data_IF_728578099297
#
_entry.id   IF_728578099297
#
_cell.length_a   1.000
_cell.length_b   1.000
_cell.length_c   1.000
_cell.angle_alpha   90.00
_cell.angle_beta   90.00
_cell.angle_gamma   90.00
#
_symmetry.space_group_name_H-M   'P 1'
#
loop_
_entity.id
_entity.type
_entity.pdbx_description
1 polymer ?
#
# COMPACT_ATOMS: atom_id res chain seq x y z
N UNK A 1 -19.82 6.58 8.29
CA UNK A 1 -20.05 5.95 7.14
C UNK A 1 -18.93 4.97 6.90
N UNK A 2 -19.56 3.75 6.14
CA UNK A 2 -18.18 2.72 6.20
C UNK A 2 -17.00 3.65 4.69
N UNK A 3 -15.98 3.55 4.85
CA UNK A 3 -14.72 4.22 4.36
C UNK A 3 -14.50 3.13 3.30
N UNK A 4 -15.20 1.98 3.12
CA UNK A 4 -14.69 1.25 1.83
C UNK A 4 -16.07 0.46 1.32
N UNK A 5 -16.60 0.65 0.00
CA UNK A 5 -18.09 0.53 -0.31
C UNK A 5 -17.96 -1.11 -1.10
N UNK A 6 -16.61 -1.98 -1.14
CA UNK A 6 -16.67 -2.76 -2.04
C UNK A 6 -15.82 -4.08 -0.99
N UNK A 7 -15.68 -5.10 -1.13
CA UNK A 7 -14.95 -5.61 -0.06
C UNK A 7 -13.37 -5.26 -0.93
N UNK A 8 -12.07 -5.52 -0.12
CA UNK A 8 -10.54 -4.85 -0.54
C UNK A 8 -9.88 -6.48 -0.98
N UNK A 9 -10.30 -7.15 -1.78
CA UNK A 9 -9.70 -8.77 -2.41
C UNK A 9 -7.90 -8.69 -3.31
N UNK A 10 -7.35 -7.45 -2.83
CA UNK A 10 -6.55 -7.50 -4.30
C UNK A 10 -5.62 -6.12 -3.43
N UNK A 11 -4.24 -6.30 -3.69
CA UNK A 11 -3.18 -4.97 -3.61
C UNK A 11 -3.68 -4.31 -4.35
N UNK A 12 -4.05 -3.93 -5.48
CA UNK A 12 -4.29 -2.89 -6.41
C UNK A 12 -5.23 -2.17 -6.02
N UNK A 13 -6.03 -2.35 -4.50
CA UNK A 13 -7.10 -1.14 -4.00
C UNK A 13 -5.99 -0.34 -3.40
N UNK A 14 -4.29 -0.71 -3.27
CA UNK A 14 -3.39 0.81 -2.61
C UNK A 14 -3.25 1.55 -3.36
N UNK A 15 -3.74 1.19 -5.04
CA UNK A 15 -3.33 2.72 -6.27
C UNK A 15 -4.21 3.04 -6.65
N UNK A 16 -5.88 2.43 -6.18
CA UNK A 16 -7.31 2.76 -6.06
C UNK A 16 -7.69 4.08 -6.34
N UNK A 17 -7.95 4.77 -7.23
CA UNK A 17 -8.32 6.27 -6.84
C UNK A 17 -9.04 6.68 -5.88
N UNK A 18 -10.19 6.01 -5.99
CA UNK A 18 -11.12 5.86 -4.53
C UNK A 18 -11.03 6.09 -3.39
N UNK A 19 -9.63 5.63 -3.21
CA UNK A 19 -8.87 5.58 -1.45
C UNK A 19 -7.91 7.30 -2.02
N UNK A 20 -7.94 7.95 -2.53
CA UNK A 20 -6.97 8.96 -2.55
C UNK A 20 -6.87 9.83 -1.15
N UNK A 21 -5.71 9.39 -0.62
CA UNK A 21 -5.32 10.29 0.51
C UNK A 21 -5.82 9.51 1.71
N UNK A 22 -6.54 8.48 1.76
CA UNK A 22 -6.37 7.18 2.88
C UNK A 22 -5.85 6.13 3.03
N UNK A 23 -4.60 6.31 2.04
CA UNK A 23 -4.07 5.21 2.44
C UNK A 23 -2.48 5.05 3.43
N UNK A 24 -2.47 3.77 3.96
CA UNK A 24 -1.56 4.26 4.94
C UNK A 24 -0.12 2.60 4.66
N UNK A 25 0.76 2.88 4.47
CA UNK A 25 1.67 2.31 4.11
C UNK A 25 2.67 1.57 5.76
N UNK A 26 2.81 0.50 5.81
CA UNK A 26 3.79 -0.31 6.83
C UNK A 26 5.10 -0.16 6.28
N UNK A 27 5.90 0.77 7.75
CA UNK A 27 7.28 1.02 7.55
C UNK A 27 8.82 -0.02 7.41
N UNK A 28 8.06 -1.48 6.30
CA UNK A 28 8.74 -2.14 6.77
C UNK A 28 8.88 -2.46 5.01
N UNK A 29 10.19 -2.16 4.71
CA UNK A 29 10.61 -2.24 3.50
C UNK A 29 9.97 -3.61 2.64
N UNK A 30 10.85 -4.83 3.31
CA UNK A 30 10.17 -5.99 2.53
C UNK A 30 8.60 -6.23 2.55
N UNK A 31 7.78 -5.11 3.64
CA UNK A 31 6.11 -5.32 3.41
C UNK A 31 5.50 -4.67 2.24
N UNK A 32 5.98 -3.61 2.63
CA UNK A 32 5.77 -2.78 1.51
C UNK A 32 6.43 -2.91 -0.25
N UNK A 33 7.43 -3.46 -0.21
CA UNK A 33 8.03 -4.00 -1.73
C UNK A 33 7.56 -5.33 -1.70
N UNK A 34 7.09 -6.21 -0.85
CA UNK A 34 6.65 -7.56 -1.53
C UNK A 34 4.99 -7.30 -1.38
N UNK A 35 4.14 -6.60 -0.60
CA UNK A 35 2.69 -6.26 -1.62
C UNK A 35 2.63 -5.80 -3.14
N UNK A 36 3.74 -5.26 -3.00
CA UNK A 36 3.29 -4.44 -4.50
C UNK A 36 4.57 -5.44 -5.69
N UNK A 37 5.64 -6.33 -5.32
CA UNK A 37 5.57 -7.22 -6.13
C UNK A 37 4.11 -8.25 -6.17
N UNK A 38 4.18 -8.50 -4.83
CA UNK A 38 2.61 -9.42 -5.41
C UNK A 38 1.51 -8.92 -6.29
N UNK A 39 1.34 -7.52 -6.42
CA UNK A 39 0.44 -6.91 -7.32
C UNK A 39 0.81 -7.20 -8.64
N UNK A 40 1.91 -7.01 -8.83
CA UNK A 40 3.01 -7.21 -10.01
C UNK A 40 2.93 -8.76 -10.76
N UNK A 41 2.44 -9.60 -9.62
CA UNK A 41 2.31 -11.16 -10.02
C UNK A 41 3.74 -11.71 -9.69
N UNK A 42 4.68 -11.00 -9.05
CA UNK A 42 6.26 -11.54 -9.14
C UNK A 42 5.94 -12.33 -7.56
N UNK A 43 6.94 -12.99 -7.76
CA UNK A 43 7.56 -13.71 -6.17
C UNK A 43 8.44 -12.36 -4.81
N UNK A 44 7.94 -12.89 -4.11
CA UNK A 44 8.37 -11.81 -2.90
C UNK A 44 9.56 -12.43 -2.58
N UNK A 45 10.06 -13.27 -3.47
CA UNK A 45 11.49 -13.71 -2.90
C UNK A 45 12.49 -13.37 -4.19
N UNK A 46 11.91 -12.93 -4.63
CA UNK A 46 12.87 -12.05 -6.63
C UNK A 46 14.04 -11.75 -5.88
N UNK A 47 15.03 -12.03 -7.00
CA UNK A 47 16.09 -11.97 -7.09
C UNK A 47 16.68 -10.37 -8.39
N UNK A 48 15.64 -11.11 -9.13
CA UNK A 48 15.79 -10.04 -10.48
C UNK A 48 15.70 -8.86 -10.37
N UNK A 49 16.64 -8.07 -10.73
CA UNK A 49 16.84 -6.52 -10.36
C UNK A 49 15.99 -5.74 -11.16
N UNK A 50 14.73 -6.07 -12.77
CA UNK A 50 14.03 -5.36 -12.81
C UNK A 50 12.56 -5.75 -12.47
N UNK A 51 12.55 -6.75 -12.03
CA UNK A 51 11.08 -6.80 -11.48
C UNK A 51 11.05 -6.26 -9.49
N UNK A 52 12.69 -6.02 -8.97
CA UNK A 52 12.44 -5.05 -7.74
C UNK A 52 12.43 -4.16 -8.13
N UNK A 53 13.13 -3.31 -9.52
CA UNK A 53 12.41 -1.78 -9.96
C UNK A 53 11.40 -1.58 -10.27
N UNK A 54 10.87 -2.26 -11.01
CA UNK A 54 9.31 -2.05 -11.47
C UNK A 54 8.32 -2.05 -10.23
N UNK A 55 8.92 -2.57 -9.51
CA UNK A 55 7.87 -2.44 -7.90
C UNK A 55 8.57 -1.24 -7.19
N UNK A 56 9.51 -0.86 -7.46
CA UNK A 56 10.12 0.33 -6.76
C UNK A 56 9.35 1.45 -7.42
N UNK A 57 9.36 1.90 -8.36
CA UNK A 57 8.88 2.47 -9.65
C UNK A 57 7.85 2.55 -9.11
N UNK A 58 6.70 1.56 -8.95
CA UNK A 58 5.19 1.28 -8.34
C UNK A 58 5.04 2.34 -7.10
N UNK A 59 5.56 2.08 -6.20
CA UNK A 59 5.59 2.42 -4.98
C UNK A 59 5.94 3.94 -4.78
N UNK A 60 6.64 4.73 -6.32
CA UNK A 60 7.18 5.92 -6.49
C UNK A 60 6.05 6.25 -7.02
N UNK A 61 5.17 6.02 -7.77
CA UNK A 61 4.10 6.35 -8.42
C UNK A 61 3.39 6.43 -7.20
N UNK A 62 2.96 5.73 -6.71
CA UNK A 62 1.78 5.81 -5.33
C UNK A 62 2.03 6.74 -4.21
N UNK A 63 3.65 7.14 -4.11
CA UNK A 63 4.25 8.31 -3.50
C UNK A 63 3.64 9.71 -4.21
N UNK A 64 3.54 9.28 -5.26
CA UNK A 64 3.21 10.42 -6.31
C UNK A 64 1.85 10.93 -6.63
N UNK A 65 0.89 9.80 -6.73
CA UNK A 65 -0.21 10.10 -7.07
C UNK A 65 -1.19 10.96 -5.87
N UNK A 66 -0.95 11.05 -4.72
CA UNK A 66 -1.70 11.27 -3.41
C UNK A 66 -2.83 10.59 -2.95
N UNK A 67 -2.24 9.63 -3.69
CA UNK A 67 -2.93 8.17 -2.83
C UNK A 67 -2.64 8.00 -1.15
N UNK A 68 -1.33 8.33 -0.80
CA UNK A 68 -0.09 7.83 -0.16
C UNK A 68 -0.21 8.86 1.26
N UNK A 69 -1.12 8.54 2.51
CA UNK A 69 -1.42 9.78 3.54
C UNK A 69 0.31 9.64 4.60
N UNK A 70 0.66 8.50 4.63
CA UNK A 70 1.72 8.32 5.63
C UNK A 70 2.62 7.16 5.38
N UNK A 71 3.50 6.95 5.79
CA UNK A 71 4.24 5.43 6.18
C UNK A 71 4.54 5.35 7.45
N UNK A 72 3.95 4.32 8.29
CA UNK A 72 4.02 4.41 9.60
C UNK A 72 3.78 2.54 9.82
N UNK A 73 4.02 2.53 11.62
CA UNK A 73 3.94 1.03 11.82
C UNK A 73 2.94 0.74 13.20
N UNK A 74 3.31 0.62 14.11
CA UNK A 74 2.35 0.21 15.17
C UNK A 74 0.98 1.46 15.50
N UNK A 75 1.61 2.92 15.03
CA UNK A 75 0.11 3.88 14.76
C UNK A 75 -0.59 3.71 14.03
N UNK A 76 -0.49 3.13 12.80
CA UNK A 76 -1.10 2.70 11.92
C UNK A 76 -2.45 2.13 11.97
N UNK A 77 -3.06 1.44 13.56
CA UNK A 77 -3.81 1.62 13.88
C UNK A 77 -4.55 2.54 14.45
N UNK A 78 -4.01 3.46 15.13
CA UNK A 78 -4.81 4.37 15.61
C UNK A 78 -5.31 5.92 14.52
N UNK A 79 -4.41 5.57 13.48
CA UNK A 79 -4.97 6.44 12.20
C UNK A 79 -6.18 5.55 11.62
N UNK A 80 -6.35 4.67 11.61
CA UNK A 80 -7.69 3.66 11.07
C UNK A 80 -8.56 4.16 12.09
N UNK A 81 -8.38 3.76 13.19
CA UNK A 81 -9.32 3.84 14.44
C UNK A 81 -10.17 5.13 14.29
N UNK A 82 -9.46 6.69 13.90
CA UNK A 82 -9.49 7.60 14.01
C UNK A 82 -10.18 8.33 12.17
N UNK A 83 -10.25 7.24 11.67
CA UNK A 83 -11.20 7.92 10.73
C UNK A 83 -10.02 8.68 9.82
N UNK A 84 -9.00 8.87 9.90
CA UNK A 84 -7.82 9.25 8.93
C UNK A 84 -7.05 8.77 7.49
N UNK A 85 -7.19 7.72 8.15
CA UNK A 85 -6.82 6.15 6.65
C UNK A 85 -8.02 5.12 6.51
N UNK A 86 -8.16 4.55 5.23
CA UNK A 86 -9.05 3.91 4.99
C UNK A 86 -8.22 2.53 4.32
N UNK A 87 -7.20 2.46 4.18
CA UNK A 87 -6.34 1.06 3.88
C UNK A 87 -5.10 1.05 4.65
N UNK A 88 -4.33 -0.18 5.45
CA UNK A 88 -3.07 0.15 5.67
C UNK A 88 -2.93 -1.35 5.38
N UNK A 89 -1.36 -1.54 5.37
CA UNK A 89 -0.58 -2.73 5.80
C UNK A 89 -0.62 -2.66 6.91
N UNK A 90 -0.63 -3.77 8.11
CA UNK A 90 -0.96 -4.21 8.90
C UNK A 90 -0.20 -5.42 9.32
N UNK A 91 0.51 -6.12 10.90
CA UNK A 91 1.01 -7.27 11.10
C UNK A 91 -0.32 -8.11 11.40
#
# INVERSE_FOLDING_TARGET
TDYVSKPIDSWTALWDTEYQKNVVLLDGVRDSLGATLKMLGYSLNTTDQKEINEAKDKLIELKKNGNLLAIGSDDNTDKMASGEAAISILW
#
